data_IF_205515583297
#
_entry.id   IF_205515583297
#
_cell.length_a   1.000
_cell.length_b   1.000
_cell.length_c   1.000
_cell.angle_alpha   90.00
_cell.angle_beta   90.00
_cell.angle_gamma   90.00
#
_symmetry.space_group_name_H-M   'P 1'
#
loop_
_entity.id
_entity.type
_entity.pdbx_description
1 polymer ?
#
# COMPACT_ATOMS: atom_id res chain seq x y z
N UNK A 1 -9.87 8.94 -10.94
CA UNK A 1 -8.80 8.46 -10.31
C UNK A 1 -8.25 7.25 -10.24
N UNK A 2 -7.04 7.19 -10.27
CA UNK A 2 -6.50 6.09 -9.65
C UNK A 2 -5.92 6.00 -8.20
N UNK A 3 -6.19 4.95 -8.31
CA UNK A 3 -5.43 4.22 -6.53
C UNK A 3 -3.94 3.52 -6.58
N UNK A 4 -3.04 4.17 -6.09
CA UNK A 4 -1.41 3.38 -6.05
C UNK A 4 -1.85 2.81 -4.47
N UNK A 5 -1.38 1.32 -4.75
CA UNK A 5 -1.03 0.83 -3.27
C UNK A 5 0.38 0.11 -3.10
N UNK A 6 1.25 0.63 -2.07
CA UNK A 6 2.67 0.31 -2.02
C UNK A 6 2.95 -0.30 -0.67
N UNK A 7 3.80 -0.61 -0.28
CA UNK A 7 4.25 -1.52 1.02
C UNK A 7 5.17 -2.66 1.03
N UNK A 8 5.32 -3.12 2.37
CA UNK A 8 6.39 -4.24 2.24
C UNK A 8 5.99 -5.51 1.40
N UNK A 9 6.47 -6.61 1.41
CA UNK A 9 5.85 -7.88 1.34
C UNK A 9 5.16 -8.18 2.67
N UNK A 10 4.28 -9.17 2.58
CA UNK A 10 3.29 -9.77 3.70
C UNK A 10 2.50 -8.01 4.36
N UNK A 11 2.61 -7.15 3.57
CA UNK A 11 1.62 -5.96 4.25
C UNK A 11 0.17 -6.33 3.44
N UNK A 12 -0.20 -7.49 2.72
CA UNK A 12 -1.68 -7.14 2.10
C UNK A 12 -2.08 -6.41 1.08
N UNK A 13 -1.25 -6.01 0.50
CA UNK A 13 -1.22 -4.88 -0.85
C UNK A 13 -1.89 -6.02 -1.93
N UNK A 14 -1.65 -7.01 -2.52
CA UNK A 14 -2.38 -7.82 -3.21
C UNK A 14 -3.94 -8.06 -3.26
N UNK A 15 -4.16 -7.84 -1.18
CA UNK A 15 -5.64 -8.71 -1.16
C UNK A 15 -6.40 -7.21 -1.08
N UNK A 16 -5.53 -6.03 -0.77
CA UNK A 16 -6.23 -4.58 -1.00
C UNK A 16 -6.83 -4.41 -1.89
N UNK A 17 -6.11 -4.50 -3.13
CA UNK A 17 -5.89 -4.01 -4.40
C UNK A 17 -7.67 -5.15 -5.27
N UNK A 18 -7.20 -6.13 -4.66
CA UNK A 18 -8.48 -7.38 -4.79
C UNK A 18 -9.98 -6.79 -4.23
N UNK A 19 -9.76 -6.54 -3.01
CA UNK A 19 -10.78 -5.83 -2.35
C UNK A 19 -11.12 -4.28 -2.75
N UNK A 20 -10.49 -3.35 -2.85
CA UNK A 20 -10.89 -2.76 -4.17
C UNK A 20 -11.14 -2.48 -5.30
N UNK A 21 -11.02 -3.45 -6.33
CA UNK A 21 -11.49 -3.70 -7.40
C UNK A 21 -12.88 -4.30 -7.28
N UNK A 22 -12.80 -5.03 -6.84
CA UNK A 22 -14.50 -5.92 -6.51
C UNK A 22 -15.45 -4.57 -5.91
N UNK A 23 -15.18 -3.42 -5.56
CA UNK A 23 -16.02 -2.48 -5.49
C UNK A 23 -15.64 -1.38 -6.58
N UNK A 24 -15.49 -1.65 -7.80
CA UNK A 24 -15.42 -1.13 -9.02
C UNK A 24 -14.22 0.44 -8.57
N UNK A 25 -13.56 0.45 -8.08
CA UNK A 25 -12.41 1.21 -7.98
C UNK A 25 -11.23 0.60 -8.63
N UNK A 26 -10.70 1.97 -9.66
CA UNK A 26 -9.51 1.65 -10.59
C UNK A 26 -8.27 1.73 -9.47
N UNK A 27 -7.69 0.43 -9.00
CA UNK A 27 -6.51 0.37 -8.44
C UNK A 27 -5.45 0.38 -9.32
N UNK A 28 -4.09 0.28 -8.54
CA UNK A 28 -2.82 -0.30 -9.17
C UNK A 28 -1.78 -0.75 -8.12
N UNK A 29 -1.60 -2.09 -7.98
CA UNK A 29 -0.55 -2.31 -6.92
C UNK A 29 0.76 -2.33 -8.05
N UNK A 30 1.60 -1.48 -6.62
CA UNK A 30 2.67 -1.24 -7.36
C UNK A 30 3.82 -2.06 -6.29
N UNK A 31 4.82 -2.14 -7.07
CA UNK A 31 6.27 -3.41 -6.19
C UNK A 31 7.18 -2.41 -5.90
N UNK A 32 7.32 -1.26 -5.43
CA UNK A 32 8.42 -0.46 -4.97
C UNK A 32 9.31 -1.31 -4.39
N UNK A 33 8.90 -2.27 -3.57
CA UNK A 33 10.04 -2.76 -2.36
C UNK A 33 10.51 -3.50 -3.44
N UNK A 34 10.36 -3.77 -4.61
CA UNK A 34 11.26 -4.46 -5.47
C UNK A 34 12.38 -3.15 -6.57
N UNK A 35 12.17 -1.96 -6.18
CA UNK A 35 13.02 -1.61 -7.16
C UNK A 35 13.78 -0.13 -6.70
N UNK A 36 14.74 -0.29 -6.86
CA UNK A 36 15.73 0.68 -6.39
C UNK A 36 15.92 2.33 -6.70
N UNK A 37 14.73 2.28 -7.91
CA UNK A 37 14.07 3.89 -8.55
C UNK A 37 13.14 4.27 -7.26
N UNK A 38 13.85 5.60 -6.26
CA UNK A 38 12.80 5.92 -5.24
C UNK A 38 11.58 6.15 -5.76
N UNK A 39 11.28 6.71 -6.80
CA UNK A 39 10.09 7.26 -7.23
C UNK A 39 9.23 6.62 -8.37
N UNK A 40 9.68 5.08 -8.33
CA UNK A 40 9.34 4.14 -9.42
C UNK A 40 7.79 4.24 -9.53
N UNK A 41 6.52 4.23 -8.18
CA UNK A 41 5.59 4.67 -7.50
C UNK A 41 5.13 5.55 -8.72
N UNK A 42 5.90 6.63 -8.88
CA UNK A 42 5.03 8.10 -9.68
C UNK A 42 5.45 7.96 -11.13
N UNK A 43 6.74 7.42 -11.36
CA UNK A 43 6.90 7.37 -13.09
C UNK A 43 6.59 6.22 -13.43
N UNK A 44 5.48 5.17 -13.06
CA UNK A 44 5.05 4.28 -13.84
C UNK A 44 3.40 3.98 -13.69
N UNK A 45 3.19 4.82 -12.68
CA UNK A 45 1.55 5.11 -11.96
C UNK A 45 1.18 6.17 -11.70
N UNK A 46 1.64 7.37 -11.28
CA UNK A 46 1.45 8.35 -10.90
C UNK A 46 0.24 8.42 -10.22
N UNK A 47 -0.33 7.76 -9.08
CA UNK A 47 -1.69 7.50 -8.79
C UNK A 47 -2.28 8.95 -8.32
N UNK A 48 -3.51 9.31 -8.16
CA UNK A 48 -4.21 10.64 -7.39
C UNK A 48 -3.94 10.20 -6.17
N UNK A 49 -4.06 9.11 -5.38
CA UNK A 49 -4.14 8.38 -4.13
C UNK A 49 -3.33 7.56 -3.89
N UNK A 50 -1.95 7.81 -2.98
CA UNK A 50 -0.87 6.77 -2.73
C UNK A 50 -1.30 5.99 -1.87
N UNK A 51 -1.29 4.59 -1.00
CA UNK A 51 -1.36 4.03 -0.08
C UNK A 51 -0.53 3.27 0.11
N UNK A 52 -0.18 3.61 1.44
CA UNK A 52 0.86 2.84 2.40
C UNK A 52 0.78 1.94 3.13
N UNK A 53 0.60 0.61 2.85
CA UNK A 53 0.55 -0.14 3.82
C UNK A 53 1.78 -0.78 4.75
N UNK A 54 1.76 -0.86 5.57
CA UNK A 54 3.24 -1.34 6.84
C UNK A 54 2.69 -2.24 7.67
N UNK A 55 3.91 -2.96 7.72
CA UNK A 55 3.47 -4.29 8.80
C UNK A 55 5.55 -4.45 9.27
N UNK A 56 4.84 -5.48 10.24
CA UNK A 56 6.03 -6.02 10.80
C UNK A 56 6.74 -7.12 10.39
N UNK A 57 8.30 -6.92 10.93
CA UNK A 57 8.92 -8.10 10.01
C UNK A 57 8.65 -9.54 10.36
N UNK A 58 8.05 -9.97 12.01
CA UNK A 58 7.26 -10.58 12.34
C UNK A 58 5.94 -11.14 11.53
N UNK A 59 5.10 -10.06 11.41
CA UNK A 59 3.89 -10.44 10.46
C UNK A 59 4.32 -11.05 9.59
N UNK A 60 5.23 -10.62 8.88
CA UNK A 60 5.18 -11.08 7.32
C UNK A 60 5.86 -12.45 7.31
N UNK A 61 6.69 -12.68 8.69
CA UNK A 61 6.69 -13.85 8.66
C UNK A 61 5.63 -15.07 9.00
N UNK A 62 4.94 -14.80 9.62
CA UNK A 62 3.45 -15.33 10.28
C UNK A 62 2.71 -15.35 9.24
N UNK A 63 2.35 -14.25 8.22
CA UNK A 63 0.95 -14.23 7.18
C UNK A 63 1.77 -15.22 5.60
N UNK A 64 2.84 -15.13 5.50
CA UNK A 64 3.31 -16.03 4.14
C UNK A 64 4.04 -16.83 4.29
N UNK A 65 4.82 -17.25 5.77
CA UNK A 65 5.82 -18.00 5.61
C UNK A 65 7.25 -17.76 5.25
N UNK A 66 7.27 -16.49 4.85
CA UNK A 66 8.30 -15.69 4.42
C UNK A 66 9.46 -16.41 4.90
N UNK A 67 10.85 -17.54 3.78
CA UNK A 67 12.09 -17.42 4.46
C UNK A 67 12.94 -16.52 4.18
N UNK A 68 12.46 -15.38 4.75
CA UNK A 68 13.18 -14.04 4.23
C UNK A 68 14.13 -13.05 5.74
N UNK A 69 15.30 -12.93 5.42
CA UNK A 69 15.97 -12.45 6.79
C UNK A 69 15.32 -11.03 7.17
N UNK A 70 15.82 -10.13 8.29
CA UNK A 70 15.50 -9.21 8.65
C UNK A 70 16.28 -8.27 7.90
N UNK A 71 17.35 -8.37 7.11
CA UNK A 71 17.72 -7.61 6.43
C UNK A 71 17.47 -7.11 4.93
N UNK A 72 16.68 -8.28 4.21
CA UNK A 72 15.93 -8.18 3.02
C UNK A 72 14.78 -7.71 3.60
N UNK A 73 13.86 -7.94 4.60
CA UNK A 73 12.96 -6.43 5.23
C UNK A 73 13.44 -5.22 5.39
N UNK A 74 14.37 -5.00 5.64
CA UNK A 74 15.00 -3.85 6.21
C UNK A 74 15.36 -2.91 4.57
N UNK A 75 15.59 -3.56 3.89
CA UNK A 75 16.19 -3.21 2.09
C UNK A 75 15.03 -2.88 1.67
N UNK A 76 13.44 -3.75 1.77
CA UNK A 76 12.42 -3.23 1.25
C UNK A 76 12.04 -1.98 1.95
N UNK A 77 11.83 -1.63 3.50
CA UNK A 77 11.66 -0.45 3.80
C UNK A 77 12.34 1.18 3.31
N UNK A 78 14.13 0.68 2.75
CA UNK A 78 15.01 1.27 2.31
C UNK A 78 15.00 1.95 1.17
N UNK A 79 13.90 0.76 0.34
CA UNK A 79 12.90 1.54 -1.18
C UNK A 79 12.06 2.54 -1.13
N UNK A 80 11.45 1.39 -0.02
CA UNK A 80 10.09 2.30 -0.06
C UNK A 80 9.98 3.38 0.93
N UNK A 81 10.97 3.93 1.47
CA UNK A 81 10.66 5.02 2.02
C UNK A 81 10.19 6.76 1.21
N UNK A 82 10.62 6.84 -0.05
CA UNK A 82 10.32 7.90 -0.67
C UNK A 82 8.55 7.93 -1.18
N UNK A 83 8.07 6.76 -1.62
CA UNK A 83 6.82 6.49 -1.24
C UNK A 83 6.15 6.61 0.01
N UNK A 84 6.70 5.97 1.21
CA UNK A 84 6.03 6.41 2.29
C UNK A 84 6.11 7.65 2.93
N UNK A 85 7.21 8.79 2.35
CA UNK A 85 6.93 10.34 2.38
C UNK A 85 5.87 10.91 1.60
N UNK A 86 5.52 10.10 0.76
CA UNK A 86 4.53 11.15 -0.41
C UNK A 86 2.95 10.12 -0.16
N UNK A 87 3.15 9.24 0.37
CA UNK A 87 1.94 8.36 0.78
C UNK A 87 0.49 9.46 1.53
N UNK A 88 -0.86 9.27 1.03
CA UNK A 88 -1.97 9.83 0.97
C UNK A 88 -2.37 9.36 2.13
N UNK A 89 -2.34 8.17 2.48
CA UNK A 89 -2.55 7.29 3.63
C UNK A 89 -1.62 6.18 3.90
N UNK A 90 -1.64 6.31 5.24
CA UNK A 90 -0.43 5.03 5.73
C UNK A 90 -1.23 4.23 6.85
N UNK A 91 -1.37 2.98 6.48
CA UNK A 91 -1.70 1.71 7.26
C UNK A 91 -1.38 0.63 8.17
N UNK A 92 -1.10 0.86 9.02
CA UNK A 92 -0.53 -0.10 10.05
C UNK A 92 -1.16 -1.40 9.77
N UNK A 93 -0.93 -2.14 9.19
CA UNK A 93 -1.94 -3.32 8.99
C UNK A 93 -1.71 -4.52 10.16
N UNK A 94 -0.70 -4.34 11.01
CA UNK A 94 -0.60 -5.32 12.05
C UNK A 94 -1.54 -5.92 13.20
N UNK A 95 -2.53 -4.90 13.43
CA UNK A 95 -3.72 -5.01 13.85
C UNK A 95 -4.94 -5.61 13.38
N UNK A 96 -4.96 -4.97 12.14
CA UNK A 96 -5.95 -5.08 11.22
C UNK A 96 -6.55 -6.60 10.64
N UNK A 97 -7.26 -7.03 10.63
CA UNK A 97 -8.00 -7.49 9.40
C UNK A 97 -8.06 -7.11 8.15
N UNK A 98 -8.31 -8.42 7.05
CA UNK A 98 -8.90 -8.13 5.89
C UNK A 98 -9.51 -6.90 5.48
N UNK A 99 -10.78 -7.01 6.30
CA UNK A 99 -12.14 -6.23 5.99
C UNK A 99 -11.74 -4.99 6.65
N UNK A 100 -10.86 -4.56 7.72
CA UNK A 100 -10.64 -3.53 8.37
C UNK A 100 -9.99 -2.78 7.12
N UNK A 101 -8.80 -3.13 7.12
CA UNK A 101 -7.51 -2.65 6.21
C UNK A 101 -8.64 -2.19 4.36
N UNK A 102 -9.43 -2.58 4.06
CA UNK A 102 -10.53 -2.46 2.74
C UNK A 102 -11.26 -1.13 2.84
N UNK A 103 -12.04 -1.27 4.57
CA UNK A 103 -13.14 -0.73 4.64
C UNK A 103 -12.14 0.78 5.15
N UNK A 104 -10.88 0.59 5.94
CA UNK A 104 -10.55 1.95 6.38
C UNK A 104 -9.62 2.73 4.86
N UNK A 105 -9.22 1.89 3.99
CA UNK A 105 -9.13 2.47 2.73
C UNK A 105 -10.15 3.07 1.77
N UNK A 106 -11.40 2.39 1.76
CA UNK A 106 -12.23 3.07 1.17
C UNK A 106 -13.12 4.08 1.62
N UNK A 107 -12.93 4.60 3.41
CA UNK A 107 -13.40 5.33 3.86
C UNK A 107 -12.72 6.75 3.11
N UNK A 108 -11.49 6.41 3.39
CA UNK A 108 -10.42 7.58 2.73
C UNK A 108 -10.72 7.66 1.18
N UNK A 109 -10.49 7.15 0.57
CA UNK A 109 -10.86 7.31 -0.98
C UNK A 109 -11.91 8.01 -1.01
N UNK A 110 -12.90 7.80 -0.31
CA UNK A 110 -14.81 8.25 -0.61
C UNK A 110 -14.58 9.91 -0.19
N UNK A 111 -13.62 9.91 1.00
CA UNK A 111 -13.95 11.52 1.54
C UNK A 111 -12.75 12.27 0.90
N UNK A 112 -12.03 11.87 0.49
CA UNK A 112 -10.98 12.63 -0.88
C UNK A 112 -11.99 13.26 -1.95
N UNK A 113 -13.10 12.21 -2.34
CA UNK A 113 -13.51 12.31 -4.25
C UNK A 113 -14.69 12.97 -3.63
N UNK A 114 -15.22 13.22 -2.42
CA UNK A 114 -16.19 14.32 -2.09
C UNK A 114 -15.83 15.29 -1.77
N UNK A 115 -14.18 15.98 -1.11
CA UNK A 115 -13.61 17.11 -1.34
C UNK A 115 -13.34 17.11 -2.78
N UNK A 116 -13.19 16.63 -3.34
CA UNK A 116 -12.68 17.35 -4.69
C UNK A 116 -13.97 17.43 -6.07
N UNK A 117 -15.25 17.73 -5.37
CA UNK A 117 -16.49 18.00 -5.94
C UNK A 117 -17.09 19.26 -5.22
N UNK A 118 -16.44 19.50 -4.24
CA UNK A 118 -16.89 21.33 -3.99
C UNK A 118 -15.44 21.87 -4.39
N UNK A 119 -14.44 21.86 -5.27
CA UNK A 119 -13.69 23.09 -5.32
C UNK A 119 -13.63 22.68 -6.61
#
# INVERSE_FOLDING_TARGET
>A
MVIGVVGPCGAGKSSLVAGLKAKGIVVRHIAQEHSYVPDMWKRLTNPDILIYLDVTYENTIIRRNLDWSYTEYAEQLHRLRHARQHADLFLDTNPLTFDEVVNTALKFITSASTSSLIK
#
